data_IF_466523653300
#
_entry.id   IF_466523653300
#
_cell.length_a   1.000
_cell.length_b   1.000
_cell.length_c   1.000
_cell.angle_alpha   90.00
_cell.angle_beta   90.00
_cell.angle_gamma   90.00
#
_symmetry.space_group_name_H-M   'P 1'
#
loop_
_entity.id
_entity.type
_entity.pdbx_description
1 polymer ?
#
# COMPACT_ATOMS: atom_id res chain seq x y z
N UNK A 1 -19.36 -10.19 6.84
CA UNK A 1 -18.92 -9.11 6.03
C UNK A 1 -17.21 -8.62 6.67
N UNK A 2 -15.89 -9.12 6.10
CA UNK A 2 -14.38 -8.61 7.11
C UNK A 2 -14.90 -7.44 6.39
N UNK A 3 -14.63 -6.96 7.44
CA UNK A 3 -13.79 -4.86 7.77
C UNK A 3 -12.71 -5.12 6.68
N UNK A 4 -12.96 -5.09 5.51
CA UNK A 4 -11.60 -4.95 4.43
C UNK A 4 -10.30 -4.44 4.35
N UNK A 5 -10.43 -2.88 4.88
CA UNK A 5 -9.30 -1.74 5.44
C UNK A 5 -9.48 -0.60 5.52
N UNK A 6 -9.03 0.32 6.57
CA UNK A 6 -9.30 1.35 6.53
C UNK A 6 -8.30 2.69 5.93
N UNK A 7 -8.64 3.65 5.38
CA UNK A 7 -8.06 4.49 5.21
C UNK A 7 -8.32 6.26 6.07
N UNK A 8 -7.61 6.55 6.88
CA UNK A 8 -7.32 7.43 7.81
C UNK A 8 -6.62 8.79 7.01
N UNK A 9 -5.48 8.76 6.30
CA UNK A 9 -5.28 9.83 5.48
C UNK A 9 -5.29 9.88 4.06
N UNK A 10 -5.79 10.46 3.39
CA UNK A 10 -5.96 10.56 1.81
C UNK A 10 -5.70 11.95 1.69
N UNK A 11 -4.39 11.98 0.31
CA UNK A 11 -4.14 13.35 -0.14
C UNK A 11 -4.01 13.36 -1.91
N UNK A 12 -4.33 13.93 -2.31
CA UNK A 12 -4.34 14.18 -3.84
C UNK A 12 -4.00 15.53 -4.37
N UNK A 13 -3.00 15.94 -5.31
CA UNK A 13 -2.62 16.54 -5.71
C UNK A 13 -1.60 17.04 -7.10
N UNK A 14 -1.85 17.88 -7.67
CA UNK A 14 -0.65 18.06 -8.82
C UNK A 14 -0.13 19.33 -8.66
N UNK A 15 1.24 19.25 -8.87
CA UNK A 15 2.13 20.44 -8.53
C UNK A 15 3.41 19.35 -10.02
N UNK A 16 3.74 20.53 -11.15
CA UNK A 16 4.77 20.87 -11.65
C UNK A 16 4.29 19.43 -12.77
N UNK A 17 3.61 19.22 -13.07
CA UNK A 17 3.06 18.42 -14.19
C UNK A 17 3.18 16.74 -13.56
N UNK A 18 2.94 16.89 -12.21
CA UNK A 18 3.23 15.55 -11.94
C UNK A 18 1.77 15.49 -10.74
N UNK A 19 0.84 14.19 -11.07
CA UNK A 19 -0.01 13.66 -10.05
C UNK A 19 0.39 13.36 -8.87
N UNK A 20 0.45 13.00 -7.67
CA UNK A 20 0.71 12.62 -6.89
C UNK A 20 -0.36 12.52 -5.53
N UNK A 21 0.23 11.22 -4.44
CA UNK A 21 -0.83 10.78 -3.53
C UNK A 21 -0.51 10.06 -2.90
N UNK A 22 -0.66 10.51 -1.22
CA UNK A 22 -0.26 9.51 -0.28
C UNK A 22 -2.03 8.99 0.58
N UNK A 23 -1.84 7.88 1.12
CA UNK A 23 -2.97 7.20 2.05
C UNK A 23 -2.08 6.56 2.97
N UNK A 24 -2.53 6.78 4.47
CA UNK A 24 -2.20 5.64 5.26
C UNK A 24 -3.73 4.55 5.47
N UNK A 25 -2.66 3.21 5.02
CA UNK A 25 -3.61 2.31 5.26
C UNK A 25 -3.23 1.19 6.40
N UNK A 26 -4.54 0.90 6.49
CA UNK A 26 -4.72 0.04 8.07
C UNK A 26 -5.11 -1.41 7.40
N UNK A 27 -4.33 -2.29 7.58
CA UNK A 27 -5.52 -3.82 7.14
C UNK A 27 -5.98 -4.49 8.60
N UNK A 28 -6.74 -4.88 9.10
CA UNK A 28 -7.06 -5.45 10.05
C UNK A 28 -6.43 -6.94 10.44
N UNK A 29 -5.78 -7.62 11.45
CA UNK A 29 -5.26 -8.43 11.85
C UNK A 29 -5.90 -9.51 10.85
N UNK A 30 -4.93 -10.72 10.71
CA UNK A 30 -5.54 -11.62 9.47
C UNK A 30 -6.56 -11.11 8.12
N UNK A 31 -6.20 -9.89 8.26
CA UNK A 31 -6.98 -8.94 7.10
C UNK A 31 -6.03 -9.12 5.62
N UNK A 32 -6.53 -8.76 4.68
CA UNK A 32 -5.94 -8.29 3.31
C UNK A 32 -6.25 -7.10 2.84
N UNK A 33 -5.76 -6.52 2.03
CA UNK A 33 -6.65 -5.29 1.00
C UNK A 33 -6.83 -6.15 -0.32
N UNK A 34 -7.62 -5.34 -1.10
CA UNK A 34 -8.22 -6.24 -2.23
C UNK A 34 -6.98 -5.81 -3.27
N UNK A 35 -6.95 -7.11 -3.91
CA UNK A 35 -5.38 -7.21 -5.02
C UNK A 35 -6.33 -6.45 -6.43
N UNK A 36 -5.28 -5.18 -6.53
CA UNK A 36 -5.35 -4.07 -7.79
C UNK A 36 -4.12 -3.46 -8.17
N UNK A 37 -4.28 -3.05 -9.32
CA UNK A 37 -3.16 -1.87 -9.55
C UNK A 37 -3.31 -0.65 -10.46
N UNK A 38 -2.58 0.06 -10.69
CA UNK A 38 -2.95 1.53 -11.13
C UNK A 38 -1.78 1.58 -12.16
N UNK A 39 -1.87 2.87 -13.15
CA UNK A 39 -0.63 3.38 -13.76
C UNK A 39 0.23 4.52 -12.66
N UNK A 40 0.41 4.60 -12.15
CA UNK A 40 1.46 5.31 -11.24
C UNK A 40 2.12 4.19 -10.83
N UNK A 41 3.22 4.74 -10.40
CA UNK A 41 4.56 4.09 -9.86
C UNK A 41 4.12 3.77 -7.80
N UNK A 42 4.46 3.28 -6.86
CA UNK A 42 3.88 3.20 -5.30
C UNK A 42 5.27 3.19 -4.51
N UNK A 43 5.45 3.70 -3.43
CA UNK A 43 6.05 3.21 -2.59
C UNK A 43 5.13 3.17 -0.76
N UNK A 44 5.53 2.03 -0.47
CA UNK A 44 5.39 1.78 0.55
C UNK A 44 6.08 2.17 1.87
N UNK A 45 5.90 2.65 3.26
CA UNK A 45 6.61 2.79 4.32
C UNK A 45 5.57 1.74 5.22
N UNK A 46 6.39 0.78 5.95
CA UNK A 46 5.33 0.08 6.86
C UNK A 46 5.65 1.01 8.53
N UNK A 47 4.86 1.40 8.78
CA UNK A 47 4.57 2.32 10.16
C UNK A 47 4.53 1.39 11.43
N UNK A 48 3.41 0.27 11.44
CA UNK A 48 2.78 -0.68 12.44
C UNK A 48 2.75 -1.92 11.66
N UNK A 49 2.95 -2.84 12.81
CA UNK A 49 2.74 -4.38 12.47
C UNK A 49 3.42 -5.28 11.61
N UNK A 50 2.75 -6.44 11.09
CA UNK A 50 3.48 -7.77 10.58
C UNK A 50 2.63 -8.31 9.47
N UNK A 51 3.26 -8.63 8.31
CA UNK A 51 2.53 -9.62 7.51
C UNK A 51 3.57 -9.43 6.28
N UNK A 52 2.75 -9.57 5.13
CA UNK A 52 3.29 -9.44 3.55
C UNK A 52 2.62 -8.86 2.42
N UNK A 53 3.26 -8.58 1.44
CA UNK A 53 2.91 -8.12 0.03
C UNK A 53 3.06 -9.38 -0.83
N UNK A 54 2.13 -9.76 -1.49
CA UNK A 54 1.98 -10.25 -2.55
C UNK A 54 2.16 -9.51 -3.86
N UNK A 55 3.58 -9.58 -4.48
CA UNK A 55 3.44 -8.97 -6.43
C UNK A 55 3.62 -10.30 -7.16
N UNK A 56 3.44 -10.08 -7.95
CA UNK A 56 2.91 -11.18 -9.20
C UNK A 56 4.05 -12.35 -9.29
N UNK A 57 5.31 -11.70 -8.82
CA UNK A 57 6.73 -12.32 -8.96
C UNK A 57 7.26 -12.53 -7.59
N UNK A 58 6.80 -12.01 -6.29
CA UNK A 58 7.52 -12.12 -5.18
C UNK A 58 6.47 -11.59 -4.39
N UNK A 59 6.69 -12.80 -3.24
CA UNK A 59 6.22 -12.38 -1.80
C UNK A 59 6.80 -11.27 -0.85
N UNK A 60 7.10 -10.47 -0.63
CA UNK A 60 7.86 -9.47 0.71
C UNK A 60 7.43 -9.37 2.32
N UNK A 61 8.09 -10.19 2.79
CA UNK A 61 8.00 -10.12 4.59
C UNK A 61 7.74 -8.18 4.68
N UNK A 62 6.67 -7.90 5.51
CA UNK A 62 6.28 -6.41 6.10
C UNK A 62 6.60 -6.76 7.58
N UNK A 63 7.36 -5.41 8.14
CA UNK A 63 7.61 -4.96 9.57
C UNK A 63 7.58 -3.57 9.44
N UNK A 64 7.75 -3.07 10.65
CA UNK A 64 8.50 -1.64 10.44
C UNK A 64 9.57 -0.62 9.83
N UNK A 65 9.36 -0.19 9.08
CA UNK A 65 10.77 0.28 8.45
C UNK A 65 10.59 -0.36 6.80
N UNK A 66 9.98 -1.27 6.56
CA UNK A 66 10.37 -2.43 5.07
C UNK A 66 9.97 -1.19 4.02
N UNK A 67 10.89 -0.84 3.54
CA UNK A 67 10.30 0.01 2.07
C UNK A 67 9.76 -1.25 1.05
N UNK A 68 8.64 -0.81 0.36
CA UNK A 68 7.96 -1.73 -0.46
C UNK A 68 8.28 -0.86 -1.69
N UNK A 69 8.38 -1.31 -3.00
CA UNK A 69 8.37 -0.80 -4.43
C UNK A 69 7.11 -1.07 -5.04
N UNK A 70 6.52 -0.80 -5.75
CA UNK A 70 5.39 -1.02 -6.64
C UNK A 70 5.72 -0.60 -7.55
N UNK A 71 5.80 -1.45 -9.14
CA UNK A 71 6.15 -0.99 -10.09
C UNK A 71 4.80 -0.26 -11.12
N UNK A 72 4.78 0.82 -11.73
CA UNK A 72 3.41 1.02 -12.72
C UNK A 72 2.60 0.11 -13.13
N UNK A 73 1.43 -0.57 -12.88
CA UNK A 73 0.39 -1.63 -13.88
C UNK A 73 0.96 -3.19 -12.43
N UNK A 74 1.44 -3.28 -11.78
CA UNK A 74 1.89 -4.18 -11.00
C UNK A 74 0.42 -4.54 -9.98
N UNK A 75 -0.28 -5.65 -10.10
CA UNK A 75 -0.90 -6.22 -9.06
C UNK A 75 -0.47 -6.24 -7.69
N UNK A 76 -1.31 -5.80 -6.75
CA UNK A 76 -0.25 -5.75 -5.40
C UNK A 76 -1.44 -6.04 -4.71
N UNK A 77 -1.54 -6.82 -2.78
CA UNK A 77 -1.69 -7.16 -1.86
C UNK A 77 -1.25 -7.35 -0.91
N UNK A 78 -1.92 -6.49 0.27
CA UNK A 78 -1.02 -6.53 1.30
C UNK A 78 -2.09 -7.89 2.52
N UNK A 79 -1.33 -8.50 2.98
CA UNK A 79 -1.95 -8.88 3.84
C UNK A 79 -1.39 -9.04 5.34
N UNK A 80 -2.11 -8.93 6.42
CA UNK A 80 -1.96 -9.10 8.01
C UNK A 80 -1.65 -9.99 8.85
N UNK A 81 -0.83 -10.23 9.61
CA UNK A 81 -0.60 -11.28 10.60
C UNK A 81 -1.80 -11.22 11.47
N UNK A 82 -2.07 -12.61 12.28
CA UNK A 82 -2.98 -12.61 12.83
C UNK A 82 -3.10 -11.40 14.56
N UNK A 83 -1.46 -11.04 14.99
CA UNK A 83 -1.45 -10.22 15.87
C UNK A 83 -1.96 -9.03 15.83
N UNK A 84 -1.74 -8.20 15.29
CA UNK A 84 -2.18 -6.92 14.96
C UNK A 84 -2.44 -5.77 13.86
N UNK A 85 -2.90 -5.13 13.92
CA UNK A 85 -3.54 -4.23 12.34
C UNK A 85 -1.92 -3.65 12.00
N UNK A 86 -1.85 -4.57 10.23
CA UNK A 86 -0.60 -3.97 9.86
C UNK A 86 -1.13 -2.37 9.26
N UNK A 87 0.12 -1.32 9.05
CA UNK A 87 -0.32 -0.30 8.69
C UNK A 87 1.04 0.24 7.75
N UNK A 88 0.63 1.34 7.07
CA UNK A 88 1.36 1.61 6.25
C UNK A 88 1.29 3.21 5.47
N UNK A 89 2.04 4.08 5.36
CA UNK A 89 2.07 5.21 4.45
C UNK A 89 2.08 4.36 2.97
N UNK A 90 1.14 4.60 1.92
CA UNK A 90 1.50 4.67 1.09
C UNK A 90 1.47 5.76 0.19
N UNK A 91 2.08 5.99 -0.91
CA UNK A 91 2.60 7.34 -2.02
C UNK A 91 2.96 6.91 -3.29
N UNK A 92 2.46 7.33 -4.00
CA UNK A 92 2.00 7.18 -5.44
C UNK A 92 2.40 8.84 -6.32
N UNK A 93 2.83 8.60 -7.63
CA UNK A 93 2.82 9.62 -8.53
C UNK A 93 2.73 8.93 -9.75
N UNK A 94 2.69 9.95 -10.93
CA UNK A 94 2.50 9.86 -12.18
C UNK A 94 3.18 10.87 -13.39
N UNK A 95 3.86 11.14 -13.76
CA UNK A 95 3.54 12.43 -15.22
C UNK A 95 2.75 12.28 -15.44
N UNK A 96 1.62 13.85 -16.02
CA UNK A 96 0.62 14.27 -16.67
C UNK A 96 0.66 14.26 -18.09
N UNK A 97 0.20 13.34 -19.22
CA UNK A 97 0.71 13.41 -19.82
C UNK A 97 -0.14 13.93 -20.70
#
# INVERSE_FOLDING_TARGET
MSGRYTTNLEMEGVSEGINFGAMMVTVPPGGATDGHSHESAEIWVVDRGTGYVELPNRRMTLRPGTPVEIPARTVHTAFADDAEPLVFLSLWWKRVG
#
